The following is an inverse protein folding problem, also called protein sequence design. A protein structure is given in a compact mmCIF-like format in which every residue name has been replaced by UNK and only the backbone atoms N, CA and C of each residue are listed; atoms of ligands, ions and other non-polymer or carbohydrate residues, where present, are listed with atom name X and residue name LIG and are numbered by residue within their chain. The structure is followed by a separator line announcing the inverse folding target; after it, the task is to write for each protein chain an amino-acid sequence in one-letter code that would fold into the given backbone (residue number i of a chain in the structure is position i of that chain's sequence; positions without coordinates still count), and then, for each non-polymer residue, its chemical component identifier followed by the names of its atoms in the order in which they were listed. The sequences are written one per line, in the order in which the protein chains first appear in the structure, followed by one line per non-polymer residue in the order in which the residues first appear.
data_IF_117821550608
#
_entry.id   IF_117821550608
#
_cell.length_a   1.000
_cell.length_b   1.000
_cell.length_c   1.000
_cell.angle_alpha   90.00
_cell.angle_beta   90.00
_cell.angle_gamma   90.00
#
_symmetry.space_group_name_H-M   'P 1'
#
loop_
_entity.id
_entity.type
_entity.pdbx_description
1 polymer ?
#
# COMPACT_ATOMS: atom_id res chain seq x y z
N UNK A 1 -0.53 -30.06 -20.42
CA UNK A 1 -1.76 -29.09 -19.87
C UNK A 1 -2.33 -29.54 -18.37
N UNK A 2 -3.72 -30.16 -19.02
CA UNK A 2 -4.55 -30.89 -17.83
C UNK A 2 -3.53 -31.89 -16.97
N UNK A 3 -2.89 -32.67 -17.41
CA UNK A 3 -2.10 -33.78 -16.39
C UNK A 3 -0.75 -33.16 -15.18
N UNK A 4 -0.02 -32.17 -15.85
CA UNK A 4 0.99 -31.26 -15.28
C UNK A 4 0.13 -30.66 -14.08
N UNK A 5 -1.48 -29.48 -14.59
CA UNK A 5 -1.86 -28.60 -13.58
C UNK A 5 -2.52 -29.81 -12.41
N UNK A 6 -3.48 -31.25 -12.61
CA UNK A 6 -3.83 -31.67 -11.42
C UNK A 6 -3.04 -32.66 -10.30
N UNK A 7 -1.53 -33.10 -11.56
CA UNK A 7 -0.32 -32.87 -10.22
C UNK A 7 -0.03 -32.09 -9.36
N UNK A 8 -0.08 -31.03 -9.83
CA UNK A 8 0.06 -29.51 -9.34
C UNK A 8 -0.93 -29.27 -8.13
N UNK A 9 -2.09 -29.48 -8.47
CA UNK A 9 -3.22 -29.53 -7.11
C UNK A 9 -3.39 -30.39 -6.29
N UNK A 10 -2.83 -31.61 -6.20
CA UNK A 10 -2.83 -32.73 -5.49
C UNK A 10 -1.81 -32.54 -5.09
N UNK A 11 -0.25 -31.84 -5.73
CA UNK A 11 0.99 -31.70 -4.40
C UNK A 11 0.41 -30.37 -3.51
N UNK A 12 -0.32 -29.64 -3.76
CA UNK A 12 -1.11 -28.24 -3.07
C UNK A 12 -1.77 -29.28 -1.49
N UNK A 13 -2.66 -30.39 -1.86
CA UNK A 13 -3.67 -30.58 -0.84
C UNK A 13 -2.70 -31.51 -0.19
N UNK A 14 -1.49 -31.93 -0.51
CA UNK A 14 -0.59 -32.88 0.34
C UNK A 14 0.25 -31.99 1.09
N UNK A 15 0.65 -30.40 0.36
CA UNK A 15 1.50 -29.64 1.28
C UNK A 15 0.94 -29.10 2.56
N UNK A 16 -0.60 -29.37 2.96
CA UNK A 16 -1.51 -28.34 3.67
C UNK A 16 -1.22 -29.51 5.01
N UNK A 17 -1.03 -30.65 4.89
CA UNK A 17 -1.05 -31.92 6.02
C UNK A 17 0.22 -31.69 6.38
N UNK A 18 1.25 -31.19 5.76
CA UNK A 18 2.89 -31.42 6.36
C UNK A 18 3.13 -30.22 6.85
N UNK A 19 2.13 -29.01 6.83
CA UNK A 19 2.78 -27.46 7.63
C UNK A 19 1.69 -27.62 9.19
N UNK A 20 2.39 -26.91 10.23
CA UNK A 20 3.76 -26.42 10.07
C UNK A 20 4.92 -28.14 10.26
N UNK A 21 5.85 -27.55 9.27
CA UNK A 21 6.54 -29.09 9.83
C UNK A 21 7.69 -29.35 10.88
N UNK A 22 7.51 -28.30 11.63
CA UNK A 22 8.61 -28.41 13.11
C UNK A 22 7.78 -29.36 14.12
N UNK A 23 6.49 -29.82 14.09
CA UNK A 23 5.69 -31.02 14.69
C UNK A 23 5.92 -32.24 14.18
N UNK A 24 5.43 -32.49 13.01
CA UNK A 24 6.02 -33.57 12.18
C UNK A 24 7.54 -33.97 12.30
N UNK A 25 8.74 -32.76 12.22
CA UNK A 25 10.16 -33.49 12.23
C UNK A 25 10.01 -33.59 13.73
N UNK A 26 9.94 -33.18 14.59
CA UNK A 26 9.90 -33.27 15.98
C UNK A 26 9.36 -34.45 16.55
N UNK A 27 7.98 -35.17 15.96
CA UNK A 27 7.73 -36.46 15.82
C UNK A 27 8.63 -37.27 15.11
N UNK A 28 8.68 -36.82 14.17
CA UNK A 28 10.12 -38.09 13.51
C UNK A 28 11.09 -38.26 14.25
N UNK A 29 11.59 -37.60 14.62
CA UNK A 29 13.18 -37.35 15.33
C UNK A 29 13.23 -38.14 16.28
N UNK A 30 12.03 -37.75 17.17
CA UNK A 30 11.38 -38.74 18.49
C UNK A 30 11.56 -40.11 18.31
N UNK A 31 11.05 -40.38 17.22
CA UNK A 31 10.42 -41.97 17.18
C UNK A 31 11.81 -42.78 16.14
N UNK A 32 12.68 -41.75 15.71
CA UNK A 32 13.85 -42.66 14.91
C UNK A 32 14.61 -42.40 16.34
N UNK A 33 14.60 -41.95 17.52
CA UNK A 33 15.48 -42.13 18.50
C UNK A 33 15.10 -43.29 19.39
N UNK A 34 14.24 -43.07 19.52
CA UNK A 34 13.44 -44.51 20.03
C UNK A 34 13.95 -46.05 19.37
N UNK A 35 13.26 -45.64 17.97
CA UNK A 35 13.81 -47.02 17.15
C UNK A 35 14.83 -47.57 17.17
N UNK A 36 15.99 -46.21 17.24
CA UNK A 36 17.80 -46.43 16.63
C UNK A 36 17.93 -47.06 18.41
N UNK A 37 17.21 -47.02 19.19
CA UNK A 37 18.09 -46.93 20.35
C UNK A 37 17.46 -48.73 21.02
N UNK A 38 16.13 -49.33 20.51
CA UNK A 38 15.58 -50.63 20.81
C UNK A 38 16.37 -51.15 19.56
N UNK A 39 17.09 -51.09 18.24
CA UNK A 39 17.14 -51.64 17.46
C UNK A 39 18.67 -52.00 17.95
N UNK A 40 19.72 -50.79 18.65
CA UNK A 40 21.30 -50.97 18.50
C UNK A 40 20.65 -52.17 19.87
N UNK A 41 19.76 -52.61 20.79
CA UNK A 41 19.53 -53.83 21.94
C UNK A 41 19.29 -54.88 21.49
N UNK A 42 18.80 -55.05 20.17
CA UNK A 42 18.17 -56.01 19.40
C UNK A 42 19.73 -56.96 18.96
N UNK A 43 20.63 -55.58 18.01
CA UNK A 43 21.75 -56.24 17.55
C UNK A 43 22.59 -57.12 19.38
N UNK A 44 22.17 -56.35 20.29
CA UNK A 44 23.14 -56.92 21.06
C UNK A 44 22.39 -58.55 21.72
N UNK A 45 21.54 -58.71 21.86
CA UNK A 45 21.03 -59.88 22.27
C UNK A 45 20.47 -61.09 21.03
N UNK A 46 20.82 -62.09 21.64
CA UNK A 46 21.07 -63.25 21.05
C UNK A 46 19.12 -63.73 20.51
N UNK A 47 18.92 -63.74 18.97
CA UNK A 47 17.71 -64.41 18.49
C UNK A 47 17.05 -65.21 19.19
N UNK A 48 17.36 -66.14 19.91
CA UNK A 48 16.92 -67.15 20.40
C UNK A 48 16.08 -66.53 21.82
N UNK A 49 16.59 -65.77 21.88
CA UNK A 49 16.30 -65.07 23.82
C UNK A 49 14.87 -65.19 23.75
N UNK A 50 13.87 -65.06 25.23
CA UNK A 50 12.77 -64.63 25.63
C UNK A 50 12.98 -62.61 25.43
N UNK A 51 14.46 -62.34 25.60
CA UNK A 51 14.42 -61.15 25.38
C UNK A 51 14.77 -60.28 24.60
N UNK A 52 14.77 -60.88 23.26
CA UNK A 52 14.91 -60.68 21.62
C UNK A 52 13.44 -60.62 21.79
N UNK A 53 12.36 -61.65 21.63
CA UNK A 53 10.92 -61.49 21.61
C UNK A 53 10.48 -60.18 22.13
N UNK A 54 10.62 -60.05 23.73
CA UNK A 54 10.17 -58.71 24.37
C UNK A 54 10.74 -57.47 23.80
N UNK A 55 11.82 -57.49 23.18
CA UNK A 55 12.35 -56.11 22.45
C UNK A 55 11.98 -56.26 21.06
N UNK A 56 11.52 -57.19 20.55
CA UNK A 56 10.82 -57.21 18.94
C UNK A 56 9.49 -56.77 19.14
N UNK A 57 8.68 -57.20 20.25
CA UNK A 57 6.91 -56.11 20.54
C UNK A 57 7.80 -55.21 20.40
N UNK A 58 8.65 -54.48 22.01
CA UNK A 58 7.96 -53.32 21.79
C UNK A 58 8.54 -52.56 20.69
N UNK A 59 9.76 -52.98 19.70
CA UNK A 59 9.73 -52.23 18.75
C UNK A 59 8.74 -52.12 17.73
N UNK A 60 8.07 -53.05 17.16
CA UNK A 60 6.39 -53.14 16.40
C UNK A 60 5.55 -52.37 17.28
N UNK A 61 5.52 -51.67 18.46
CA UNK A 61 4.37 -51.22 18.94
C UNK A 61 5.11 -50.01 18.99
N UNK A 62 6.34 -49.82 19.22
CA UNK A 62 7.01 -48.34 18.89
C UNK A 62 6.85 -47.99 17.16
N UNK A 63 7.09 -48.80 16.47
CA UNK A 63 6.84 -47.99 15.04
C UNK A 63 5.40 -48.24 14.74
N UNK A 64 4.30 -49.00 15.44
CA UNK A 64 2.77 -48.82 15.26
C UNK A 64 2.64 -47.52 15.70
N UNK A 65 3.07 -47.13 16.94
CA UNK A 65 2.55 -45.77 17.89
C UNK A 65 3.63 -44.32 16.79
N UNK A 66 3.96 -44.69 16.34
CA UNK A 66 4.66 -43.55 15.45
C UNK A 66 3.73 -43.33 13.82
N UNK A 67 3.46 -44.02 13.57
CA UNK A 67 2.66 -44.30 12.28
C UNK A 67 1.18 -43.71 12.07
N UNK A 68 0.53 -44.07 13.63
CA UNK A 68 -0.45 -43.59 14.63
C UNK A 68 -0.26 -42.13 14.89
N UNK A 69 0.52 -41.83 15.55
CA UNK A 69 0.88 -40.01 16.09
C UNK A 69 1.08 -39.10 14.56
N UNK A 70 1.91 -39.90 13.70
CA UNK A 70 2.16 -38.70 12.30
C UNK A 70 1.07 -39.12 11.80
N UNK A 71 0.12 -39.57 11.72
CA UNK A 71 -1.31 -39.45 11.03
C UNK A 71 -2.05 -38.45 11.42
N UNK A 72 -2.22 -38.72 12.91
CA UNK A 72 -3.62 -37.92 14.01
C UNK A 72 -2.75 -36.44 13.64
N UNK A 73 -1.36 -36.41 13.54
CA UNK A 73 -0.86 -34.68 13.56
C UNK A 73 -0.57 -34.24 11.96
N UNK A 74 -0.68 -34.97 11.32
CA UNK A 74 -0.77 -34.86 9.96
C UNK A 74 -2.47 -33.96 9.42
N UNK A 75 -3.53 -35.59 10.05
CA UNK A 75 -4.60 -34.71 10.35
C UNK A 75 -5.31 -33.60 10.73
N UNK A 76 -4.53 -33.25 11.99
CA UNK A 76 -4.76 -32.28 12.70
C UNK A 76 -4.46 -30.86 12.34
N UNK A 77 -3.25 -30.69 11.03
CA UNK A 77 -2.32 -29.81 11.01
C UNK A 77 -3.33 -29.57 9.60
N UNK A 78 -3.84 -31.00 8.93
CA UNK A 78 -4.67 -30.55 7.40
C UNK A 78 -5.57 -29.58 8.26
N UNK A 79 -6.65 -30.11 8.82
CA UNK A 79 -7.98 -29.88 9.54
C UNK A 79 -7.79 -27.79 9.89
N UNK A 80 -6.37 -27.78 10.54
CA UNK A 80 -6.55 -26.61 10.60
C UNK A 80 -5.63 -25.70 9.86
N UNK A 81 -5.05 -25.84 8.35
CA UNK A 81 -4.59 -25.51 7.88
C UNK A 81 -5.55 -24.84 6.69
N UNK A 82 -6.80 -25.64 6.54
CA UNK A 82 -7.66 -25.79 5.68
C UNK A 82 -8.96 -24.75 6.27
N UNK A 83 -8.80 -24.77 7.70
CA UNK A 83 -9.62 -23.74 8.33
C UNK A 83 -9.04 -22.24 8.55
N UNK A 84 -7.67 -22.10 8.31
CA UNK A 84 -7.12 -20.85 8.32
C UNK A 84 -7.58 -20.31 6.64
N UNK A 85 -7.03 -21.49 5.97
CA UNK A 85 -7.33 -21.39 4.28
C UNK A 85 -8.70 -20.50 4.24
N UNK A 86 -9.58 -20.72 5.07
CA UNK A 86 -10.90 -20.41 4.97
C UNK A 86 -11.35 -19.16 5.08
N UNK A 87 -11.04 -18.88 6.32
CA UNK A 87 -10.88 -17.82 7.78
C UNK A 87 -10.01 -16.71 6.97
N UNK A 88 -8.94 -17.02 6.43
CA UNK A 88 -7.97 -15.77 6.42
C UNK A 88 -8.12 -15.55 4.73
N UNK A 89 -8.62 -15.92 3.56
CA UNK A 89 -9.10 -16.10 2.37
C UNK A 89 -8.99 -14.87 1.90
N UNK A 90 -10.32 -13.58 2.52
CA UNK A 90 -10.04 -12.25 2.06
C UNK A 90 -8.70 -11.40 1.94
N UNK A 91 -8.35 -11.92 3.63
CA UNK A 91 -6.91 -11.59 3.70
C UNK A 91 -5.79 -11.63 2.74
N UNK A 92 -5.80 -12.98 2.60
CA UNK A 92 -4.66 -13.52 1.60
C UNK A 92 -5.00 -12.74 0.36
N UNK A 93 -6.53 -12.69 -0.21
CA UNK A 93 -6.35 -12.65 -1.69
C UNK A 93 -6.07 -10.81 -1.76
N UNK A 94 -6.33 -9.83 -0.62
CA UNK A 94 -5.81 -8.71 -0.76
C UNK A 94 -4.38 -8.47 -0.62
N UNK A 95 -3.58 -9.35 -0.14
CA UNK A 95 -2.16 -9.12 -0.44
C UNK A 95 -1.68 -9.37 -1.48
N UNK A 96 -2.50 -10.77 -2.15
CA UNK A 96 -1.77 -10.77 -3.56
C UNK A 96 -2.66 -10.05 -4.95
N UNK A 97 -3.40 -8.97 -4.20
CA UNK A 97 -4.34 -8.13 -5.13
C UNK A 97 -3.15 -6.95 -5.24
N UNK A 98 -3.13 -6.83 -4.22
CA UNK A 98 -2.18 -5.87 -3.83
C UNK A 98 -0.69 -6.14 -4.53
N UNK A 99 0.51 -6.85 -4.47
CA UNK A 99 1.67 -7.94 -5.29
C UNK A 99 0.88 -7.60 -6.66
N UNK A 100 0.03 -7.68 -6.81
CA UNK A 100 -0.53 -7.98 -8.31
C UNK A 100 -0.60 -6.74 -9.01
N UNK A 101 -1.67 -5.64 -8.50
CA UNK A 101 -1.45 -4.44 -8.45
C UNK A 101 0.09 -3.68 -8.53
N UNK A 102 0.29 -3.90 -7.34
CA UNK A 102 2.17 -3.10 -7.46
C UNK A 102 2.73 -3.60 -8.96
N UNK A 103 3.13 -4.99 -9.23
CA UNK A 103 3.33 -5.19 -10.57
C UNK A 103 3.27 -4.54 -11.95
N UNK A 104 1.68 -4.66 -11.76
CA UNK A 104 1.14 -3.47 -12.81
C UNK A 104 1.55 -2.54 -13.44
N UNK A 105 1.41 -1.64 -12.07
CA UNK A 105 1.17 0.02 -11.70
C UNK A 105 2.78 0.42 -12.23
N UNK A 106 3.97 -0.43 -11.64
CA UNK A 106 5.11 -0.73 -11.68
C UNK A 106 5.61 -0.56 -13.26
N UNK A 107 4.91 -0.82 -14.00
CA UNK A 107 4.99 -1.77 -15.61
C UNK A 107 6.10 -2.90 -15.40
N UNK A 108 5.87 -3.85 -14.33
CA UNK A 108 6.89 -4.98 -14.17
C UNK A 108 6.37 -6.16 -15.06
N UNK A 109 5.66 -6.18 -15.75
CA UNK A 109 4.85 -7.49 -16.11
C UNK A 109 6.28 -7.62 -17.19
N UNK A 110 6.48 -8.87 -18.15
CA UNK A 110 7.04 -9.32 -19.09
C UNK A 110 6.70 -7.91 -20.53
N UNK A 111 5.58 -7.92 -20.67
CA UNK A 111 5.05 -6.93 -22.05
C UNK A 111 4.97 -5.65 -21.31
N UNK A 112 4.60 -5.04 -20.22
CA UNK A 112 4.82 -3.76 -20.40
C UNK A 112 6.50 -3.42 -20.00
N UNK A 113 7.05 -4.27 -20.10
CA UNK A 113 8.89 -4.36 -19.81
C UNK A 113 9.76 -4.04 -20.93
N UNK A 114 9.06 -5.13 -22.22
CA UNK A 114 8.99 -4.96 -23.31
C UNK A 114 8.42 -3.70 -24.07
N UNK A 115 7.32 -3.56 -23.61
CA UNK A 115 7.15 -2.04 -24.04
C UNK A 115 8.17 -0.89 -23.81
N UNK A 116 7.94 -0.73 -22.37
CA UNK A 116 9.36 -0.20 -21.78
C UNK A 116 10.78 0.38 -22.62
N UNK A 117 10.94 -0.77 -22.76
CA UNK A 117 12.46 -0.83 -23.38
C UNK A 117 12.31 -0.63 -25.48
N UNK A 118 11.10 -0.79 -25.53
CA UNK A 118 10.68 -0.05 -27.32
C UNK A 118 10.91 1.35 -27.26
N UNK A 119 10.21 2.01 -25.99
CA UNK A 119 10.11 3.47 -25.60
C UNK A 119 11.19 4.17 -24.92
N UNK A 120 12.07 3.50 -24.66
CA UNK A 120 13.45 3.74 -23.96
C UNK A 120 14.54 4.15 -25.58
N UNK A 121 14.31 3.05 -26.01
CA UNK A 121 15.23 3.36 -27.61
C UNK A 121 14.61 4.42 -28.60
N UNK A 122 13.21 4.59 -28.35
CA UNK A 122 12.77 5.50 -29.65
C UNK A 122 13.09 7.14 -28.45
N UNK A 123 13.09 7.32 -27.37
CA UNK A 123 13.59 8.52 -26.76
C UNK A 123 14.95 8.68 -27.12
N UNK A 124 16.07 7.57 -26.77
CA UNK A 124 17.28 7.91 -27.42
C UNK A 124 17.55 8.11 -28.57
N UNK A 125 16.61 7.88 -29.02
CA UNK A 125 16.84 8.33 -30.91
C UNK A 125 16.14 9.31 -31.16
N UNK A 126 15.73 10.09 -30.26
CA UNK A 126 15.53 11.90 -30.18
C UNK A 126 13.92 12.03 -30.57
N UNK A 127 13.10 11.22 -29.91
CA UNK A 127 11.89 11.09 -29.49
C UNK A 127 11.38 11.83 -27.99
N UNK A 128 10.41 12.20 -28.12
CA UNK A 128 9.66 12.91 -27.17
C UNK A 128 8.59 12.55 -26.22
N UNK A 129 8.95 12.04 -25.34
CA UNK A 129 8.18 11.50 -24.34
C UNK A 129 6.74 12.15 -23.96
N UNK A 130 5.52 11.78 -24.80
CA UNK A 130 4.18 12.27 -24.77
C UNK A 130 3.70 11.50 -23.53
N UNK A 131 3.88 10.71 -22.65
CA UNK A 131 2.74 9.68 -21.88
C UNK A 131 2.41 10.73 -20.72
N UNK A 132 0.74 10.48 -21.05
CA UNK A 132 0.32 10.87 -19.78
C UNK A 132 1.14 10.81 -18.29
N UNK A 133 0.83 11.20 -17.08
CA UNK A 133 1.42 10.80 -16.39
C UNK A 133 0.76 9.82 -15.64
N UNK A 134 -0.18 9.48 -16.04
CA UNK A 134 -1.14 8.58 -15.68
C UNK A 134 -0.51 6.98 -16.54
N UNK A 135 0.06 7.08 -17.60
CA UNK A 135 0.91 5.99 -18.07
C UNK A 135 2.06 5.77 -18.00
N UNK A 136 2.76 6.88 -16.66
CA UNK A 136 4.29 6.58 -16.45
C UNK A 136 4.22 5.57 -15.33
N UNK A 137 5.29 4.86 -15.06
CA UNK A 137 5.63 3.29 -14.04
C UNK A 137 4.96 4.87 -12.58
N UNK A 138 4.40 4.47 -11.57
CA UNK A 138 3.84 4.75 -10.40
C UNK A 138 4.99 4.06 -9.42
N UNK A 139 5.41 4.92 -8.26
CA UNK A 139 6.79 4.28 -7.14
C UNK A 139 5.63 3.53 -6.19
N UNK A 140 6.23 2.78 -5.39
CA UNK A 140 5.16 1.61 -4.42
C UNK A 140 4.45 2.84 -3.47
N UNK A 141 4.79 3.74 -2.93
CA UNK A 141 4.24 5.01 -2.33
C UNK A 141 2.92 5.49 -2.91
N UNK A 142 2.98 5.30 -3.74
CA UNK A 142 1.54 5.62 -4.91
C UNK A 142 0.77 4.85 -4.94
N UNK A 143 1.70 3.95 -5.60
CA UNK A 143 0.77 2.28 -4.96
C UNK A 143 0.22 2.27 -3.89
N UNK A 144 0.80 2.16 -2.88
CA UNK A 144 0.06 2.29 -1.63
C UNK A 144 -0.86 3.03 -1.20
N UNK A 145 -0.78 4.20 -1.15
CA UNK A 145 -1.80 5.38 -1.19
C UNK A 145 -2.98 4.93 -2.01
N UNK A 146 -3.63 4.45 -3.14
CA UNK A 146 -4.12 3.91 -4.30
C UNK A 146 -5.41 2.99 -3.14
N UNK A 147 -4.29 1.87 -2.75
CA UNK A 147 -4.63 0.96 -2.39
C UNK A 147 -4.89 0.68 -1.07
N UNK A 148 -4.62 1.67 -0.37
CA UNK A 148 -5.72 1.78 1.43
C UNK A 148 -6.63 1.43 1.23
N UNK A 149 -7.77 2.06 0.76
CA UNK A 149 -9.32 2.09 1.10
C UNK A 149 -9.46 0.41 0.73
N UNK A 150 -8.95 0.01 -0.41
CA UNK A 150 -9.18 -1.43 -0.05
C UNK A 150 -8.78 -2.75 0.44
N UNK A 151 -7.93 -1.97 1.10
CA UNK A 151 -6.95 -3.10 1.53
C UNK A 151 -7.01 -3.09 3.40
N UNK A 152 -7.13 -1.84 3.84
CA UNK A 152 -6.94 -1.29 5.25
C UNK A 152 -8.69 -1.96 5.75
N UNK A 153 -9.97 -1.94 5.26
CA UNK A 153 -10.97 -2.44 5.83
C UNK A 153 -10.82 -4.29 5.76
N UNK A 154 -10.07 -4.93 5.04
CA UNK A 154 -9.68 -6.32 5.14
C UNK A 154 -8.78 -6.62 6.15
N UNK A 155 -7.43 -5.81 6.47
CA UNK A 155 -6.63 -6.13 7.06
C UNK A 155 -6.80 -5.96 8.85
N UNK A 156 -7.88 -4.86 9.25
CA UNK A 156 -8.34 -3.96 10.48
C UNK A 156 -9.27 -5.22 10.90
N UNK A 157 -10.53 -5.73 10.07
CA UNK A 157 -10.94 -7.24 9.94
C UNK A 157 -10.74 -8.14 10.79
N UNK A 158 -8.86 -8.68 9.45
CA UNK A 158 -8.55 -9.43 9.95
C UNK A 158 -7.38 -9.70 11.21
N UNK A 159 -7.55 -8.51 11.39
CA UNK A 159 -6.77 -8.02 12.94
C UNK A 159 -7.78 -8.53 14.07
N UNK A 160 -9.10 -7.76 13.90
CA UNK A 160 -9.92 -8.11 14.96
C UNK A 160 -10.50 -9.22 15.18
N UNK A 161 -10.86 -10.21 14.38
CA UNK A 161 -11.70 -11.34 14.29
C UNK A 161 -10.88 -12.74 13.55
N UNK A 162 -9.95 -12.54 13.54
CA UNK A 162 -9.23 -13.91 12.82
C UNK A 162 -7.31 -13.68 13.39
N UNK A 163 -7.45 -13.00 14.30
CA UNK A 163 -6.21 -12.71 14.87
C UNK A 163 -5.46 -14.48 15.06
N UNK A 164 -6.11 -15.34 15.81
CA UNK A 164 -5.86 -16.54 15.82
C UNK A 164 -5.08 -17.58 14.83
N UNK A 165 -5.54 -17.07 13.88
CA UNK A 165 -5.03 -17.71 12.54
C UNK A 165 -4.06 -17.28 12.07
N UNK A 166 -3.00 -16.40 12.36
CA UNK A 166 -2.31 -15.74 11.89
C UNK A 166 -0.84 -15.46 12.69
N UNK A 167 0.40 -15.92 12.10
CA UNK A 167 2.05 -16.25 12.49
C UNK A 167 1.73 -14.78 13.21
N UNK A 168 2.62 -14.75 14.11
CA UNK A 168 2.85 -13.87 14.66
C UNK A 168 3.81 -12.38 14.38
N UNK A 169 4.68 -12.62 13.15
CA UNK A 169 5.09 -12.32 12.46
C UNK A 169 3.65 -11.40 11.90
N UNK A 170 2.98 -11.90 11.34
CA UNK A 170 1.40 -11.32 10.79
C UNK A 170 0.82 -10.40 11.59
N UNK A 171 0.50 -10.83 12.41
CA UNK A 171 0.31 -9.53 13.52
C UNK A 171 0.68 -8.37 13.75
N UNK A 172 2.22 -8.82 13.86
CA UNK A 172 3.06 -7.27 14.22
C UNK A 172 2.78 -6.66 13.10
N UNK A 173 3.37 -6.92 11.69
CA UNK A 173 2.99 -6.66 10.24
C UNK A 173 1.57 -5.35 10.42
N UNK A 174 0.22 -6.58 10.68
CA UNK A 174 -0.83 -6.06 10.64
C UNK A 174 -0.93 -4.59 11.53
N UNK A 175 -0.54 -5.04 12.93
CA UNK A 175 -0.60 -3.78 13.41
C UNK A 175 0.07 -2.43 13.43
N UNK A 176 1.47 -2.70 13.00
CA UNK A 176 1.98 -1.53 12.22
C UNK A 176 1.27 -1.09 10.78
N UNK A 177 1.23 -1.94 9.82
CA UNK A 177 0.47 -1.16 8.97
C UNK A 177 -1.19 -0.30 9.32
N UNK A 178 -1.54 -0.76 10.27
CA UNK A 178 -3.05 -0.23 11.05
C UNK A 178 -2.67 0.89 12.25
N UNK A 179 -1.43 1.12 12.27
CA UNK A 179 -1.11 2.13 12.85
C UNK A 179 -0.69 3.23 12.08
N UNK A 180 0.43 3.10 11.04
CA UNK A 180 0.39 4.00 10.29
C UNK A 180 -0.61 4.20 9.15
N UNK A 181 -1.65 3.89 9.10
CA UNK A 181 -3.08 3.80 8.54
C UNK A 181 -3.90 5.22 9.56
N UNK A 182 -3.66 5.16 10.72
CA UNK A 182 -4.15 5.78 11.96
C UNK A 182 -3.62 6.57 11.63
N UNK A 183 -2.36 7.43 11.66
CA UNK A 183 -1.67 7.97 11.34
C UNK A 183 -1.80 9.34 10.55
N UNK A 184 -1.88 8.28 9.35
CA UNK A 184 -2.41 9.20 7.91
C UNK A 184 -3.94 9.74 8.01
N UNK A 185 -4.92 9.22 8.75
CA UNK A 185 -6.28 9.45 9.13
C UNK A 185 -6.06 10.96 9.99
N UNK A 186 -5.09 10.43 10.77
CA UNK A 186 -4.74 11.67 12.09
C UNK A 186 -4.31 12.85 10.97
N UNK A 187 -3.23 12.61 10.63
CA UNK A 187 -2.62 14.35 9.89
C UNK A 187 -3.68 14.74 8.91
N UNK A 188 -4.80 13.83 8.02
CA UNK A 188 -5.83 14.59 7.11
C UNK A 188 -6.74 15.03 7.77
N UNK A 189 -6.96 14.58 9.33
CA UNK A 189 -8.03 15.02 9.96
C UNK A 189 -7.44 16.88 10.51
N UNK A 190 -6.56 16.79 11.19
CA UNK A 190 -5.80 17.75 11.32
C UNK A 190 -6.09 18.77 10.43
N UNK A 191 -5.86 18.31 9.08
CA UNK A 191 -5.56 19.50 7.97
C UNK A 191 -7.00 19.94 7.64
N UNK A 192 -8.04 19.17 7.51
CA UNK A 192 -9.56 19.48 8.03
C UNK A 192 -10.18 20.48 8.71
N UNK A 193 -9.99 20.34 9.58
CA UNK A 193 -10.05 20.97 10.75
C UNK A 193 -9.07 22.22 11.08
N UNK A 194 -8.03 22.26 10.49
CA UNK A 194 -7.41 23.63 9.77
C UNK A 194 -7.56 24.74 9.61
N UNK A 195 -8.99 23.98 8.27
CA UNK A 195 -10.06 25.08 8.01
C UNK A 195 -10.41 26.17 8.56
N UNK A 196 -11.34 27.55 7.70
CA UNK A 196 -12.41 28.55 8.01
C UNK A 196 -13.04 28.15 8.83
N UNK A 197 -14.03 27.01 8.74
CA UNK A 197 -15.24 26.12 9.40
C UNK A 197 -14.96 26.40 10.94
N UNK A 198 -13.66 25.50 11.19
CA UNK A 198 -13.32 25.26 12.36
C UNK A 198 -13.31 26.66 13.10
N UNK A 199 -13.09 27.85 12.73
CA UNK A 199 -12.94 29.37 13.11
C UNK A 199 -14.59 29.73 13.31
N UNK A 200 -15.51 29.31 12.13
CA UNK A 200 -17.10 29.48 12.60
C UNK A 200 -17.48 28.78 13.39
N UNK A 201 -17.14 27.60 13.49
CA UNK A 201 -17.60 26.56 14.54
C UNK A 201 -17.35 27.04 16.28
N UNK A 202 -16.20 27.97 16.06
CA UNK A 202 -15.72 28.35 17.31
C UNK A 202 -16.26 29.53 17.53
N UNK A 203 -16.28 30.66 17.11
CA UNK A 203 -16.44 32.07 16.85
C UNK A 203 -17.98 32.99 17.06
N UNK A 204 -18.39 31.72 15.69
CA UNK A 204 -20.18 32.00 15.24
C UNK A 204 -20.53 30.67 15.62
N UNK A 205 -21.08 30.31 16.60
CA UNK A 205 -21.55 29.12 16.80
C UNK A 205 -23.72 28.79 16.55
N UNK A 206 -23.87 27.86 15.59
CA UNK A 206 -25.26 28.27 15.54
C UNK A 206 -26.31 27.88 17.03
N UNK A 207 -26.59 28.79 17.70
CA UNK A 207 -27.51 28.22 18.30
C UNK A 207 -28.51 27.37 18.67
N UNK A 208 -29.46 27.67 17.48
CA UNK A 208 -30.64 27.08 16.56
C UNK A 208 -30.03 25.00 16.97
N UNK A 209 -28.85 24.52 16.87
CA UNK A 209 -28.51 23.38 17.35
C UNK A 209 -29.00 23.20 18.79
N UNK A 210 -29.13 23.93 19.94
CA UNK A 210 -29.58 23.88 20.85
C UNK A 210 -31.27 23.67 20.95
N UNK A 211 -31.97 24.29 20.04
CA UNK A 211 -33.36 23.93 20.25
C UNK A 211 -33.46 22.24 20.02
N UNK A 212 -33.24 21.50 19.66
CA UNK A 212 -32.79 19.83 19.33
C UNK A 212 -32.85 19.45 20.74
N UNK A 213 -32.38 19.60 21.62
CA UNK A 213 -32.18 19.53 22.89
C UNK A 213 -32.69 19.73 24.38
N UNK A 214 -32.64 20.91 23.94
CA UNK A 214 -33.37 22.20 24.75
C UNK A 214 -34.93 22.25 24.77
N UNK A 215 -35.67 23.06 25.90
CA UNK A 215 -36.93 23.54 25.26
C UNK A 215 -36.64 25.06 25.59
N UNK A 216 -37.59 25.59 24.61
CA UNK A 216 -37.03 27.02 23.86
C UNK A 216 -36.85 28.08 25.47
N UNK A 217 -38.01 27.62 26.28
CA UNK A 217 -37.72 28.12 27.50
C UNK A 217 -36.79 28.43 28.39
N UNK A 218 -35.94 26.96 28.68
CA UNK A 218 -34.75 26.70 28.68
C UNK A 218 -33.57 27.68 28.34
N UNK A 219 -33.38 27.44 26.71
CA UNK A 219 -32.43 28.22 25.62
C UNK A 219 -33.10 30.23 26.08
N UNK A 220 -33.97 30.24 26.32
CA UNK A 220 -34.01 31.82 26.74
C UNK A 220 -34.01 32.18 28.07
N UNK A 221 -33.83 31.67 28.75
CA UNK A 221 -33.29 31.56 30.29
C UNK A 221 -31.86 31.15 30.68
N UNK A 222 -31.22 30.99 30.16
CA UNK A 222 -29.60 30.39 29.79
C UNK A 222 -28.68 31.64 29.77
N UNK A 223 -28.19 32.18 30.29
CA UNK A 223 -26.78 33.00 30.04
C UNK A 223 -26.33 32.94 28.66
N UNK A 224 -26.08 33.93 28.27
CA UNK A 224 -25.42 34.01 26.52
C UNK A 224 -24.17 33.13 26.54
N UNK A 225 -23.41 33.39 27.75
CA UNK A 225 -22.01 32.62 27.72
C UNK A 225 -22.18 31.37 28.00
N UNK A 226 -22.86 30.61 28.60
CA UNK A 226 -23.35 29.06 28.70
C UNK A 226 -24.44 28.68 27.21
N UNK A 227 -24.74 29.78 26.91
CA UNK A 227 -25.76 29.49 25.27
C UNK A 227 -24.76 29.06 24.14
N UNK A 228 -23.61 30.24 24.35
CA UNK A 228 -22.55 30.21 23.20
C UNK A 228 -21.62 28.89 23.25
N UNK A 229 -21.40 29.21 24.35
CA UNK A 229 -20.31 27.58 24.86
C UNK A 229 -20.64 26.46 23.93
N UNK A 230 -22.21 25.93 24.98
CA UNK A 230 -22.63 24.61 24.32
C UNK A 230 -23.01 24.74 22.83
N UNK A 231 -23.44 25.79 22.34
CA UNK A 231 -23.12 25.75 20.83
C UNK A 231 -22.31 25.87 20.05
N UNK A 232 -21.26 26.14 20.62
CA UNK A 232 -19.92 25.79 20.19
C UNK A 232 -19.28 24.80 19.98
N UNK A 233 -19.68 23.89 21.23
CA UNK A 233 -19.18 22.69 21.43
C UNK A 233 -20.27 21.53 20.64
N UNK A 234 -21.56 21.71 20.07
CA UNK A 234 -22.24 20.99 19.18
C UNK A 234 -21.52 21.48 17.92
N UNK A 235 -21.38 23.03 17.47
CA UNK A 235 -20.71 22.92 16.10
C UNK A 235 -19.46 22.37 15.70
N UNK A 236 -18.40 21.94 16.80
CA UNK A 236 -17.52 21.57 16.81
C UNK A 236 -17.51 19.94 16.00
N UNK A 237 -18.02 19.41 16.82
CA UNK A 237 -18.87 17.81 16.41
C UNK A 237 -19.65 17.81 15.40
N UNK A 238 -20.15 18.58 14.87
CA UNK A 238 -20.29 18.56 13.12
C UNK A 238 -19.21 19.16 12.66
N UNK A 239 -18.34 20.01 12.63
CA UNK A 239 -16.77 20.20 11.99
C UNK A 239 -16.23 18.00 11.98
N UNK A 240 -16.53 17.42 13.20
CA UNK A 240 -15.77 16.17 13.24
C UNK A 240 -16.54 15.44 12.14
N UNK A 241 -17.78 15.50 11.86
CA UNK A 241 -18.67 14.63 11.59
C UNK A 241 -17.96 15.25 10.10
N UNK A 242 -18.23 16.66 9.52
CA UNK A 242 -17.66 16.83 8.62
C UNK A 242 -16.31 16.04 7.56
N UNK A 243 -15.15 15.98 8.80
CA UNK A 243 -14.19 15.19 8.77
C UNK A 243 -14.06 13.52 8.35
N UNK A 244 -15.41 13.05 9.10
CA UNK A 244 -15.70 11.54 9.09
C UNK A 244 -15.77 11.46 8.24
N UNK A 245 -16.55 12.85 7.48
CA UNK A 245 -17.80 12.36 6.05
C UNK A 245 -16.51 11.88 4.79
N UNK A 246 -14.81 13.14 4.89
CA UNK A 246 -14.01 13.08 4.18
C UNK A 246 -13.60 11.54 3.67
N UNK A 247 -13.02 11.38 5.15
CA UNK A 247 -12.29 10.37 5.65
C UNK A 247 -12.64 8.79 5.34
N UNK A 248 -14.19 9.21 5.20
CA UNK A 248 -14.65 7.41 4.81
C UNK A 248 -15.21 7.46 3.49
N UNK A 249 -15.25 8.38 2.94
CA UNK A 249 -15.19 7.87 1.61
C UNK A 249 -14.46 8.24 0.77
N UNK A 250 -13.50 7.34 0.00
CA UNK A 250 -12.29 7.74 -0.67
C UNK A 250 -12.60 8.46 -1.98
N UNK A 251 -13.45 9.10 -2.78
CA UNK A 251 -13.39 10.22 -3.76
C UNK A 251 -13.79 11.12 -3.07
N UNK A 252 -14.11 11.52 -1.72
CA UNK A 252 -14.01 12.57 -1.37
C UNK A 252 -12.87 12.79 -0.31
N UNK A 253 -11.98 12.07 -0.05
CA UNK A 253 -10.47 11.60 0.27
C UNK A 253 -9.75 12.00 -1.12
N UNK A 254 -10.04 11.63 -1.93
CA UNK A 254 -8.45 11.77 -3.18
C UNK A 254 -8.96 13.17 -3.84
N UNK A 255 -10.18 14.31 -3.63
CA UNK A 255 -10.54 15.00 -4.03
C UNK A 255 -10.13 16.13 -3.13
N UNK A 256 -9.93 15.73 -1.74
CA UNK A 256 -9.59 16.80 -0.70
C UNK A 256 -7.66 17.04 -0.92
N UNK A 257 -7.40 15.52 -0.93
CA UNK A 257 -5.78 15.33 -1.18
C UNK A 257 -5.53 15.46 -2.31
N UNK A 258 -5.91 16.28 -3.70
CA UNK A 258 -5.61 16.13 -5.52
C UNK A 258 -4.27 17.40 -5.07
N UNK A 259 -3.78 17.65 -4.44
CA UNK A 259 -2.79 18.69 -4.04
C UNK A 259 -1.73 18.26 -3.43
N UNK A 260 -1.76 16.95 -2.81
CA UNK A 260 -0.20 16.87 -2.35
C UNK A 260 0.09 15.34 -2.83
N UNK A 261 1.57 15.77 -2.42
CA UNK A 261 2.51 15.16 -3.34
C UNK A 261 2.46 13.87 -2.58
N UNK A 262 1.96 12.10 -2.65
CA UNK A 262 1.86 11.37 -1.93
C UNK A 262 3.42 10.26 -2.78
N UNK A 263 4.57 10.55 -2.53
CA UNK A 263 5.03 9.73 -3.91
C UNK A 263 6.49 9.61 -3.21
N UNK A 264 7.27 9.15 -3.62
CA UNK A 264 9.04 9.37 -3.37
C UNK A 264 9.33 10.43 -3.80
N UNK A 265 8.74 11.69 -4.36
CA UNK A 265 9.16 13.14 -4.56
C UNK A 265 8.85 13.59 -3.65
N UNK A 266 7.65 13.39 -3.26
CA UNK A 266 7.25 13.54 -1.81
C UNK A 266 8.11 13.61 -0.55
N UNK A 267 8.97 12.40 -0.48
CA UNK A 267 9.78 12.06 0.61
C UNK A 267 11.38 12.96 0.55
N UNK A 268 11.58 13.11 -0.75
CA UNK A 268 12.78 13.92 -1.21
C UNK A 268 12.71 15.31 -0.69
N UNK A 269 11.88 16.10 -0.48
CA UNK A 269 11.32 17.05 -0.39
C UNK A 269 11.88 17.42 0.92
N UNK A 270 11.64 16.98 2.13
CA UNK A 270 11.86 16.79 3.36
C UNK A 270 12.89 17.17 3.90
N UNK A 271 13.98 16.35 2.74
CA UNK A 271 15.76 16.55 3.19
C UNK A 271 16.48 17.60 2.51
N UNK A 272 15.67 17.60 1.37
CA UNK A 272 16.14 19.20 0.24
C UNK A 272 16.22 20.16 1.41
N UNK A 273 14.97 20.78 1.97
CA UNK A 273 14.80 21.23 3.10
C UNK A 273 15.88 21.24 4.09
N UNK A 274 15.98 20.10 4.72
CA UNK A 274 16.73 19.75 6.12
C UNK A 274 18.04 19.96 5.61
N UNK A 275 18.57 19.59 4.15
CA UNK A 275 20.13 20.06 4.24
C UNK A 275 20.04 21.42 3.84
N UNK A 276 19.60 22.37 2.94
CA UNK A 276 19.50 23.48 3.07
C UNK A 276 19.13 24.22 4.08
N UNK A 277 18.80 23.88 5.06
CA UNK A 277 18.39 24.33 6.90
C UNK A 277 20.15 24.51 7.48
N UNK A 278 20.57 23.14 6.69
CA UNK A 278 22.14 22.98 7.80
C UNK A 278 23.21 23.59 6.38
N UNK A 279 23.49 23.55 5.67
CA UNK A 279 24.45 24.27 4.85
C UNK A 279 23.99 25.75 4.62
N UNK A 280 24.34 26.70 5.19
CA UNK A 280 24.33 27.98 4.96
C UNK A 280 22.79 29.10 4.98
N UNK A 281 22.26 29.16 5.67
CA UNK A 281 21.99 30.59 6.05
C UNK A 281 20.59 30.74 4.53
N UNK A 282 19.79 29.67 4.69
CA UNK A 282 18.30 30.17 3.81
C UNK A 282 17.98 30.54 4.70
N UNK A 283 17.47 31.78 4.16
CA UNK A 283 16.01 32.43 5.19
C UNK A 283 15.39 31.35 4.57
N UNK A 284 15.09 30.20 5.85
CA UNK A 284 13.63 30.14 5.80
C UNK A 284 13.11 31.85 6.07
N UNK A 285 12.25 31.80 4.76
CA UNK A 285 11.27 32.84 5.37
C UNK A 285 10.00 32.18 6.73
N UNK A 286 11.28 32.37 7.96
CA UNK A 286 10.51 32.29 8.95
C UNK A 286 8.99 33.47 8.72
N UNK A 287 8.04 32.73 9.20
CA UNK A 287 7.09 33.69 9.58
C UNK A 287 7.30 35.14 9.86
N UNK A 288 7.56 35.82 9.06
CA UNK A 288 8.44 37.07 9.79
C UNK A 288 6.73 37.51 10.16
N UNK A 289 6.37 37.33 11.48
CA UNK A 289 5.13 37.24 12.33
C UNK A 289 5.22 38.71 12.57
N UNK A 290 5.99 39.87 12.18
CA UNK A 290 5.71 41.09 11.94
C UNK A 290 5.45 41.82 10.56
N UNK A 291 5.81 40.77 9.54
CA UNK A 291 5.21 41.76 8.44
C UNK A 291 3.48 41.17 7.72
N UNK A 292 3.44 39.79 8.66
CA UNK A 292 1.66 39.69 8.79
C UNK A 292 1.29 40.92 9.63
N UNK A 293 1.54 42.04 9.04
CA UNK A 293 0.63 43.11 9.44
C UNK A 293 -0.90 43.09 9.61
N UNK A 294 -1.25 42.24 10.94
CA UNK A 294 -2.91 42.29 10.90
C UNK A 294 -3.27 43.14 11.09
N UNK A 295 -3.28 44.18 10.25
CA UNK A 295 -4.36 45.68 10.26
C UNK A 295 -5.84 45.17 11.02
N UNK A 296 -6.00 45.32 12.36
CA UNK A 296 -7.04 45.57 12.50
C UNK A 296 -8.20 45.44 11.95
N UNK A 297 -9.23 44.82 11.83
CA UNK A 297 -9.98 44.38 10.73
C UNK A 297 -10.75 45.22 10.91
N UNK A 298 -11.34 46.17 10.74
CA UNK A 298 -12.59 47.28 11.14
C UNK A 298 -13.55 46.66 11.28
N UNK A 299 -14.06 45.24 10.32
CA UNK A 299 -15.28 44.44 10.30
C UNK A 299 -15.10 42.93 10.18
N UNK A 300 -15.79 42.42 10.90
CA UNK A 300 -15.74 40.85 10.70
C UNK A 300 -15.87 40.61 9.05
N UNK A 301 -16.42 40.80 8.60
CA UNK A 301 -16.47 40.89 6.72
C UNK A 301 -15.01 40.75 6.61
N UNK A 302 -13.79 41.70 6.72
CA UNK A 302 -12.79 41.96 6.72
C UNK A 302 -11.74 40.84 7.30
N UNK A 303 -11.95 40.51 8.78
CA UNK A 303 -11.61 39.60 9.19
C UNK A 303 -11.66 38.12 8.91
N UNK A 304 -12.35 38.02 8.22
CA UNK A 304 -12.99 36.65 7.64
C UNK A 304 -12.00 36.62 6.40
N UNK A 305 -12.00 37.73 5.57
CA UNK A 305 -11.45 37.09 4.36
C UNK A 305 -9.33 37.45 4.85
N UNK A 306 -9.25 38.04 5.81
CA UNK A 306 -7.77 37.90 6.07
C UNK A 306 -7.76 36.97 6.81
N UNK A 307 -8.52 35.56 7.52
CA UNK A 307 -7.96 35.03 8.26
C UNK A 307 -8.37 33.77 7.09
N UNK A 308 -9.26 33.79 5.54
CA UNK A 308 -9.07 32.61 4.35
C UNK A 308 -7.97 32.54 4.17
N UNK A 309 -7.37 34.19 3.81
CA UNK A 309 -6.11 34.17 2.99
C UNK A 309 -4.58 33.53 3.56
N UNK A 310 -4.41 33.78 5.24
CA UNK A 310 -3.88 33.15 5.85
C UNK A 310 -3.68 31.37 5.94
N UNK A 311 -5.04 31.14 5.90
CA UNK A 311 -5.21 29.79 6.00
C UNK A 311 -4.82 28.75 4.03
N UNK A 312 -5.01 29.98 3.28
CA UNK A 312 -4.23 29.76 2.09
C UNK A 312 -2.87 29.28 1.92
N UNK A 313 -2.24 30.62 2.53
CA UNK A 313 -1.13 30.92 2.86
C UNK A 313 -0.52 29.97 3.35
N UNK A 314 -0.63 29.29 4.72
CA UNK A 314 -0.15 28.07 5.60
C UNK A 314 -0.72 26.78 4.63
N UNK A 315 -1.86 26.82 4.12
CA UNK A 315 -1.83 25.46 3.18
C UNK A 315 -0.73 24.87 2.51
N UNK A 316 -0.29 25.94 1.89
CA UNK A 316 0.65 26.38 0.33
C UNK A 316 1.97 25.71 1.72
N UNK A 317 2.52 26.37 2.82
CA UNK A 317 4.13 26.18 3.63
C UNK A 317 3.77 25.07 4.10
N UNK A 318 2.38 24.14 4.49
CA UNK A 318 2.17 22.89 4.99
C UNK A 318 2.28 22.03 3.92
N UNK A 319 1.53 22.19 3.41
CA UNK A 319 1.55 21.16 2.15
C UNK A 319 2.80 20.33 1.88
N UNK A 320 4.25 20.71 1.55
CA UNK A 320 5.30 19.35 1.80
C UNK A 320 5.33 18.74 2.82
N UNK A 321 5.19 19.17 3.94
CA UNK A 321 5.82 18.10 5.47
C UNK A 321 4.41 17.43 5.42
N UNK A 322 3.21 17.57 5.11
CA UNK A 322 2.24 16.88 5.00
C UNK A 322 2.06 15.68 4.17
N UNK A 323 2.98 16.17 2.87
CA UNK A 323 3.37 15.36 1.61
C UNK A 323 4.44 14.29 2.22
N UNK A 324 5.52 14.46 2.79
CA UNK A 324 6.57 13.90 3.04
C UNK A 324 5.92 12.83 4.62
N UNK A 325 4.82 13.83 4.90
CA UNK A 325 4.38 12.58 6.47
C UNK A 325 3.77 11.15 5.94
N UNK A 326 2.74 11.84 5.24
CA UNK A 326 1.69 10.83 3.96
C UNK A 326 2.51 10.31 3.21
N UNK A 327 3.81 10.44 2.73
CA UNK A 327 4.82 9.31 1.79
C UNK A 327 5.63 8.47 2.61
N UNK A 328 6.03 9.15 4.01
CA UNK A 328 6.81 8.17 4.99
C UNK A 328 5.68 6.93 5.49
N UNK A 329 4.38 7.32 5.83
CA UNK A 329 3.43 6.13 6.29
C UNK A 329 3.52 5.32 5.15
N UNK A 330 2.99 5.66 3.79
CA UNK A 330 3.04 4.76 2.82
C UNK A 330 4.14 3.91 2.48
N UNK A 331 5.16 4.63 2.78
CA UNK A 331 6.38 4.06 2.53
C UNK A 331 6.74 2.55 3.85
N UNK A 332 6.23 2.53 4.76
CA UNK A 332 6.00 2.13 6.03
C UNK A 332 5.14 1.01 5.54
N UNK A 333 4.08 1.16 5.68
CA UNK A 333 3.06 0.26 4.79
C UNK A 333 3.39 -0.43 4.02
N UNK A 334 4.08 -0.40 2.36
CA UNK A 334 5.19 -0.94 1.55
C UNK A 334 5.80 -1.78 2.24
N UNK A 335 6.57 -1.15 3.34
CA UNK A 335 7.61 -2.11 3.78
C UNK A 335 7.19 -3.41 4.51
N UNK A 336 5.97 -3.36 5.17
CA UNK A 336 5.28 -4.22 6.06
C UNK A 336 4.04 -5.38 4.85
N UNK A 337 4.10 -4.69 3.68
CA UNK A 337 3.44 -5.52 2.98
C UNK A 337 4.63 -6.17 2.05
N UNK A 338 5.36 -6.04 1.71
CA UNK A 338 6.48 -6.97 1.08
C UNK A 338 6.99 -8.11 2.30
N UNK A 339 6.77 -7.79 3.84
CA UNK A 339 6.73 -8.69 4.75
C UNK A 339 6.09 -9.60 4.83
N UNK A 340 4.89 -9.40 4.95
CA UNK A 340 3.03 -9.60 4.45
C UNK A 340 3.74 -10.98 3.27
N UNK A 341 3.77 -10.67 2.48
CA UNK A 341 4.23 -11.34 1.08
C UNK A 341 5.26 -12.48 1.13
N UNK A 342 5.97 -12.19 1.17
CA UNK A 342 7.22 -12.79 1.94
C UNK A 342 6.58 -14.05 2.95
N UNK A 343 5.97 -13.35 4.06
CA UNK A 343 5.29 -14.84 4.58
C UNK A 343 4.32 -16.09 3.83
N UNK A 344 3.70 -15.13 3.08
CA UNK A 344 2.11 -16.14 2.69
C UNK A 344 3.07 -16.69 1.26
N UNK A 345 4.48 -16.23 0.64
CA UNK A 345 5.11 -17.46 0.01
C UNK A 345 5.55 -18.56 0.70
N UNK A 346 5.47 -18.74 2.35
CA UNK A 346 5.74 -19.68 2.67
C UNK A 346 4.42 -20.70 3.02
N UNK A 347 3.23 -20.41 2.56
CA UNK A 347 2.20 -20.89 3.17
C UNK A 347 1.89 -21.68 1.57
N UNK A 348 0.97 -23.12 2.17
CA UNK A 348 0.54 -23.99 0.54
C UNK A 348 -0.56 -23.23 0.39
N UNK A 349 -0.66 -23.52 -0.94
CA UNK A 349 -1.11 -22.89 -2.10
C UNK A 349 -0.81 -21.57 -2.32
N UNK A 350 -1.75 -20.34 -1.28
CA UNK A 350 -1.18 -18.72 -1.44
C UNK A 350 -0.03 -18.68 -2.16
N UNK A 351 0.94 -19.07 -1.25
CA UNK A 351 2.62 -18.80 -1.56
C UNK A 351 3.05 -19.36 -3.44
N UNK A 352 1.83 -20.24 -3.90
CA UNK A 352 2.44 -20.61 -5.31
C UNK A 352 1.95 -19.58 -6.03
N UNK A 353 0.66 -18.65 -5.97
CA UNK A 353 -0.70 -18.21 -6.58
C UNK A 353 0.72 -16.51 -6.67
N UNK A 354 0.93 -16.09 -5.46
CA UNK A 354 2.08 -14.53 -5.19
C UNK A 354 3.05 -14.92 -6.04
N UNK A 355 3.81 -16.18 -5.83
CA UNK A 355 5.04 -16.11 -6.73
C UNK A 355 4.90 -16.23 -8.32
N UNK A 356 3.58 -16.34 -8.68
CA UNK A 356 3.63 -15.91 -10.30
C UNK A 356 3.82 -14.31 -10.30
N UNK A 357 2.87 -13.57 -9.56
CA UNK A 357 2.89 -12.15 -9.54
C UNK A 357 4.65 -11.47 -9.18
N UNK A 358 4.97 -11.68 -8.24
CA UNK A 358 6.33 -11.49 -7.60
C UNK A 358 7.64 -12.28 -8.66
N UNK A 359 7.32 -13.17 -9.55
CA UNK A 359 8.42 -13.38 -10.29
C UNK A 359 8.49 -13.14 -12.13
N UNK A 360 7.20 -12.11 -11.84
CA UNK A 360 7.03 -11.63 -13.37
C UNK A 360 8.08 -10.09 -13.66
N UNK A 361 8.95 -9.33 -12.53
CA UNK A 361 10.28 -8.90 -12.60
C UNK A 361 11.62 -9.14 -13.08
N UNK A 362 11.37 -10.73 -12.81
CA UNK A 362 12.42 -11.49 -13.27
C UNK A 362 12.36 -12.32 -14.56
N UNK A 363 11.06 -12.34 -15.13
CA UNK A 363 11.09 -13.27 -15.99
C UNK A 363 11.93 -12.80 -17.48
N UNK A 364 12.79 -13.60 -18.23
CA UNK A 364 12.88 -13.14 -19.42
C UNK A 364 12.02 -12.53 -20.60
N UNK A 365 12.44 -11.81 -21.72
CA UNK A 365 11.55 -10.87 -22.45
C UNK A 365 11.61 -11.84 -23.70
N UNK A 366 11.92 -13.10 -23.76
CA UNK A 366 12.09 -14.22 -24.99
C UNK A 366 10.76 -15.09 -25.30
N UNK A 367 9.99 -14.46 -24.64
CA UNK A 367 8.59 -14.87 -25.04
C UNK A 367 7.54 -14.37 -25.89
N UNK A 368 6.91 -15.47 -26.49
CA UNK A 368 6.30 -14.92 -27.69
C UNK A 368 5.57 -13.42 -27.20
N UNK A 369 5.08 -13.20 -26.44
CA UNK A 369 3.87 -11.86 -26.00
C UNK A 369 4.80 -10.87 -25.99
N UNK A 370 6.08 -11.33 -25.22
CA UNK A 370 6.75 -9.86 -24.89
C UNK A 370 7.71 -9.42 -26.16
N UNK A 371 8.07 -10.29 -27.05
CA UNK A 371 8.39 -10.17 -28.35
C UNK A 371 7.82 -9.24 -29.27
N UNK A 372 6.24 -9.98 -29.42
CA UNK A 372 5.12 -9.30 -30.36
C UNK A 372 4.76 -8.26 -29.52
N UNK A 373 5.09 -7.52 -28.11
CA UNK A 373 4.37 -6.41 -27.75
C UNK A 373 5.58 -5.50 -28.02
N UNK A 374 6.71 -5.41 -27.54
CA UNK A 374 8.25 -4.66 -27.93
C UNK A 374 7.77 -4.52 -29.82
N UNK A 375 7.54 -5.71 -30.57
CA UNK A 375 7.61 -5.01 -32.65
C UNK A 375 6.55 -4.15 -32.34
N UNK A 376 5.30 -4.38 -32.06
CA UNK A 376 4.21 -3.93 -32.00
C UNK A 376 4.40 -2.10 -31.91
N UNK A 377 5.17 -2.16 -30.25
CA UNK A 377 5.08 -0.66 -29.69
C UNK A 377 6.29 0.13 -30.34
N UNK A 378 7.50 -0.57 -31.14
CA UNK A 378 8.46 -0.36 -31.64
C UNK A 378 8.27 0.65 -33.08
N UNK A 379 7.32 -0.36 -34.06
CA UNK A 379 6.67 -0.25 -35.09
C UNK A 379 5.96 0.98 -34.93
N UNK A 380 5.29 1.31 -34.19
CA UNK A 380 4.33 2.51 -33.68
C UNK A 380 5.30 3.66 -33.54
N UNK A 381 6.39 3.56 -32.55
CA UNK A 381 7.36 4.41 -32.28
C UNK A 381 8.07 4.81 -33.27
N UNK A 382 8.62 4.36 -33.96
CA UNK A 382 9.28 4.88 -35.52
C UNK A 382 8.95 5.46 -36.65
N UNK A 383 7.41 5.17 -36.65
CA UNK A 383 6.81 5.75 -37.74
C UNK A 383 5.96 7.44 -37.11
N UNK A 384 6.12 7.84 -35.55
CA UNK A 384 5.74 8.37 -34.83
C UNK A 384 7.09 9.12 -35.31
N UNK A 385 8.27 8.66 -35.19
CA UNK A 385 10.01 9.33 -35.45
C UNK A 385 9.92 9.79 -36.66
N UNK A 386 9.36 9.30 -37.32
CA UNK A 386 9.99 9.03 -38.84
C UNK A 386 9.15 10.35 -39.31
N UNK A 387 7.61 10.37 -38.84
CA UNK A 387 6.91 11.89 -39.25
C UNK A 387 7.44 13.32 -38.65
N UNK A 388 8.07 13.33 -37.32
CA UNK A 388 8.60 14.28 -36.67
C UNK A 388 9.53 14.82 -37.55
N UNK A 389 10.70 14.09 -37.84
CA UNK A 389 11.96 14.24 -38.83
C UNK A 389 11.47 14.55 -40.13
N UNK A 390 10.23 14.29 -40.71
CA UNK A 390 9.72 15.19 -42.20
C UNK A 390 9.38 16.38 -41.66
N UNK A 391 8.55 16.06 -40.76
CA UNK A 391 8.01 18.03 -40.34
C UNK A 391 9.00 19.04 -40.20
N UNK A 392 9.95 18.01 -39.36
CA UNK A 392 11.35 19.32 -39.27
C UNK A 392 12.41 19.50 -40.08
N UNK A 393 12.19 18.68 -41.05
CA UNK A 393 12.51 18.45 -42.73
C UNK A 393 12.37 19.96 -43.63
N UNK A 394 11.03 19.82 -44.35
CA UNK A 394 10.07 20.28 -44.30
C UNK A 394 10.06 21.95 -43.96
N UNK A 395 10.03 22.05 -42.51
CA UNK A 395 10.33 23.73 -42.15
C UNK A 395 11.72 24.17 -42.64
N UNK A 396 12.69 23.37 -42.23
CA UNK A 396 14.15 23.79 -42.78
C UNK A 396 14.12 24.01 -44.37
N UNK A 397 13.81 23.57 -45.14
CA UNK A 397 13.06 23.55 -46.71
C UNK A 397 12.32 25.49 -47.31
N UNK A 398 11.64 25.15 -45.79
CA UNK A 398 10.58 26.52 -46.48
C UNK A 398 11.41 27.93 -45.88
N UNK A 399 12.16 27.74 -44.91
CA UNK A 399 13.11 29.58 -44.73
C UNK A 399 13.91 29.40 -45.80
N UNK A 400 14.01 28.98 -47.12
CA UNK A 400 15.18 29.22 -47.84
C UNK A 400 14.81 29.57 -49.28
N UNK A 401 13.30 30.20 -49.60
CA UNK A 401 13.19 30.82 -51.04
C UNK A 401 12.42 32.66 -50.48
N UNK A 402 12.98 33.26 -50.15
CA UNK A 402 12.53 34.74 -50.52
C UNK A 402 14.17 35.61 -51.04
N UNK A 403 13.90 34.86 -53.03
CA UNK A 403 14.93 35.63 -53.95
C UNK A 403 13.54 36.36 -54.49
N UNK A 404 13.88 37.63 -54.63
CA UNK A 404 14.23 38.38 -55.79
C UNK A 404 12.62 38.96 -56.59
N UNK A 405 12.18 39.80 -55.95
CA UNK A 405 11.09 40.21 -56.77
C UNK A 405 11.61 42.13 -56.90
N UNK A 406 12.80 42.50 -57.33
CA UNK A 406 13.12 43.61 -57.81
C UNK A 406 12.02 43.94 -59.22
N UNK A 407 10.92 44.93 -59.16
CA UNK A 407 10.61 45.76 -59.30
C UNK A 407 9.91 46.96 -58.76
N UNK A 408 10.35 48.37 -58.86
CA UNK A 408 10.70 49.38 -58.75
C UNK A 408 9.25 50.43 -59.15
N UNK A 409 8.36 50.63 -58.26
CA UNK A 409 7.33 52.00 -58.27
C UNK A 409 6.96 51.98 -59.41
N UNK A 410 5.26 52.42 -58.78
CA UNK A 410 4.62 53.66 -59.09
C UNK A 410 3.45 53.78 -57.85
#
# INVERSE_FOLDING_TARGET
MRVSARIKSTLQFVAFAFYPKTTLIACAVFSAVVMAALGVVMAVIPQDSIWYDLVFALTTGAAGSFFVSFIVELTGNYRHNKLAWQELQNYYAAVMYYETYKQIKMQMTPHQRAEKKAYEEFVAAGGIDERNEDEKPKDRIQITWEQLPDIIPVFRRTFEEKKEFLSDAEIWELERILSEYEEIQHVIRERILMSPMTYDALNHPDETYLESSYPLDVIKNMPDWVRKHLASMESQKACEKYADAILSDTFLLLQFMKNYEVSEKGLAWHYDVEDSLNEESAETENIDYEKLDFEEADDEESFRAQNEEFDKQMEVQQRPFVSWRLSSCCKNISESMDILEKSILKKPYYGMMIKFSRDSARQPLDDDMSVLSYEYEKIRLDEILYSTDRRNSSDLAGEGFDNDSGVPKR
#
